data_IF_867410314508
#
_entry.id   IF_867410314508
#
_cell.length_a   1.000
_cell.length_b   1.000
_cell.length_c   1.000
_cell.angle_alpha   90.00
_cell.angle_beta   90.00
_cell.angle_gamma   90.00
#
_symmetry.space_group_name_H-M   'P 1'
#
loop_
_entity.id
_entity.type
_entity.pdbx_description
1 polymer ?
#
# COMPACT_ATOMS: atom_id res chain seq x y z
N UNK A 1 -17.16 -19.20 26.11
CA UNK A 1 -17.74 -18.31 24.46
C UNK A 1 -17.78 -19.41 23.50
N UNK A 2 -18.85 -19.82 22.86
CA UNK A 2 -19.32 -20.30 21.45
C UNK A 2 -17.95 -20.77 20.86
N UNK A 3 -17.57 -21.73 20.10
CA UNK A 3 -16.46 -21.31 18.93
C UNK A 3 -16.51 -20.59 18.00
N UNK A 4 -17.79 -20.53 18.03
CA UNK A 4 -18.63 -19.50 16.23
C UNK A 4 -18.80 -17.76 16.69
N UNK A 5 -18.50 -17.56 18.13
CA UNK A 5 -18.65 -16.05 17.81
C UNK A 5 -16.73 -15.77 18.20
N UNK A 6 -16.04 -16.94 18.62
CA UNK A 6 -14.59 -16.29 18.51
C UNK A 6 -13.87 -16.02 17.49
N UNK A 7 -14.15 -16.33 16.27
CA UNK A 7 -13.78 -16.31 15.03
C UNK A 7 -14.03 -14.57 14.71
N UNK A 8 -15.60 -13.88 14.74
CA UNK A 8 -16.25 -12.42 14.40
C UNK A 8 -15.08 -11.88 15.28
N UNK A 9 -14.97 -12.59 16.38
CA UNK A 9 -13.95 -11.56 17.67
C UNK A 9 -13.05 -10.96 17.30
N UNK A 10 -11.81 -12.03 16.98
CA UNK A 10 -10.56 -12.03 16.16
C UNK A 10 -10.71 -11.04 15.41
N UNK A 11 -11.68 -11.45 14.15
CA UNK A 11 -11.77 -10.36 12.85
C UNK A 11 -11.85 -9.01 12.99
N UNK A 12 -12.81 -8.66 14.21
CA UNK A 12 -12.98 -7.50 14.69
C UNK A 12 -11.90 -6.93 15.24
N UNK A 13 -11.20 -7.55 16.25
CA UNK A 13 -10.04 -7.12 16.37
C UNK A 13 -8.55 -6.88 15.66
N UNK A 14 -8.77 -8.00 14.75
CA UNK A 14 -7.67 -7.55 13.54
C UNK A 14 -8.31 -6.03 12.92
N UNK A 15 -9.76 -5.60 12.11
CA UNK A 15 -9.82 -4.34 11.67
C UNK A 15 -9.12 -3.52 12.53
N UNK A 16 -9.64 -3.50 13.80
CA UNK A 16 -9.41 -2.37 14.75
C UNK A 16 -7.71 -2.43 14.68
N UNK A 17 -7.39 -2.66 14.37
CA UNK A 17 -5.76 -2.41 13.99
C UNK A 17 -5.08 -1.26 12.84
N UNK A 18 -6.11 -1.26 11.64
CA UNK A 18 -6.78 -0.36 10.65
C UNK A 18 -6.46 0.64 11.19
N UNK A 19 -5.72 1.92 10.30
CA UNK A 19 -5.97 3.16 10.85
C UNK A 19 -7.12 3.85 10.10
N UNK A 20 -7.92 4.75 11.23
CA UNK A 20 -9.07 5.14 11.33
C UNK A 20 -10.24 4.36 12.01
N UNK A 21 -9.87 2.71 12.17
CA UNK A 21 -11.29 1.90 12.61
C UNK A 21 -10.64 1.86 13.93
N UNK A 22 -11.28 2.40 14.94
CA UNK A 22 -11.50 2.00 15.92
C UNK A 22 -12.08 0.80 16.82
N UNK A 23 -12.37 -0.21 17.99
CA UNK A 23 -12.79 -0.98 18.05
C UNK A 23 -14.46 -1.19 17.83
N UNK A 24 -15.39 0.24 17.83
CA UNK A 24 -16.44 0.24 17.96
C UNK A 24 -16.95 0.46 16.31
N UNK A 25 -16.21 0.88 15.44
CA UNK A 25 -15.94 1.57 14.12
C UNK A 25 -15.83 0.20 13.18
N UNK A 26 -15.03 -1.17 13.56
CA UNK A 26 -14.75 -1.91 13.35
C UNK A 26 -15.58 -3.26 13.46
N UNK A 27 -16.19 -3.35 14.35
CA UNK A 27 -17.76 -3.92 14.68
C UNK A 27 -18.36 -3.19 14.05
N UNK A 28 -18.75 -2.05 13.58
CA UNK A 28 -19.65 -2.25 12.30
C UNK A 28 -19.44 -2.08 11.11
N UNK A 29 -18.13 -2.22 10.87
CA UNK A 29 -17.75 -2.96 9.49
C UNK A 29 -17.68 -4.39 9.13
N UNK A 30 -17.41 -5.40 10.22
CA UNK A 30 -17.63 -6.63 10.08
C UNK A 30 -19.03 -6.76 10.49
N UNK A 31 -20.03 -6.43 10.97
CA UNK A 31 -21.81 -7.06 11.04
C UNK A 31 -21.92 -6.62 9.84
N UNK A 32 -22.03 -5.53 9.36
CA UNK A 32 -22.22 -4.74 7.90
C UNK A 32 -21.72 -6.05 7.02
N UNK A 33 -20.63 -6.56 6.65
CA UNK A 33 -19.67 -7.16 5.88
C UNK A 33 -20.61 -8.79 5.96
N UNK A 34 -20.85 -9.38 7.35
CA UNK A 34 -21.38 -10.73 7.51
C UNK A 34 -22.90 -9.97 6.95
N UNK A 35 -23.81 -9.44 6.95
CA UNK A 35 -25.07 -8.96 6.82
C UNK A 35 -24.84 -9.00 4.99
N UNK A 36 -23.88 -8.41 4.53
CA UNK A 36 -23.61 -8.70 2.96
C UNK A 36 -22.49 -9.40 2.60
N UNK A 37 -22.19 -11.00 2.80
CA UNK A 37 -21.83 -11.54 2.99
C UNK A 37 -21.44 -12.51 1.30
N UNK A 38 -22.35 -12.50 0.43
CA UNK A 38 -21.73 -12.89 -0.79
C UNK A 38 -21.52 -12.25 -2.20
N UNK A 39 -21.97 -10.60 -1.38
CA UNK A 39 -21.65 -9.12 -2.60
C UNK A 39 -20.52 -8.79 -1.75
N UNK A 40 -20.07 -8.65 -0.36
CA UNK A 40 -18.72 -7.67 0.00
C UNK A 40 -18.11 -8.97 0.52
N UNK A 41 -18.52 -9.43 1.02
CA UNK A 41 -17.72 -10.32 2.65
C UNK A 41 -16.68 -11.09 1.89
N UNK A 42 -17.20 -12.13 0.89
CA UNK A 42 -16.15 -13.16 0.41
C UNK A 42 -15.55 -13.12 -0.74
N UNK A 43 -15.83 -11.61 -2.25
CA UNK A 43 -15.20 -11.04 -3.10
C UNK A 43 -13.82 -9.92 -2.07
N UNK A 44 -14.54 -9.64 -1.53
CA UNK A 44 -13.39 -8.98 -0.37
C UNK A 44 -12.37 -9.47 0.08
N UNK A 45 -12.30 -10.58 0.55
CA UNK A 45 -11.63 -11.81 1.60
C UNK A 45 -10.80 -12.54 0.33
N UNK A 46 -11.14 -12.68 -1.24
CA UNK A 46 -10.53 -13.39 -2.07
C UNK A 46 -9.57 -12.18 -2.72
N UNK A 47 -9.62 -11.23 -2.63
CA UNK A 47 -9.09 -9.65 -3.28
C UNK A 47 -7.80 -9.47 -2.19
N UNK A 48 -7.95 -9.36 -1.07
CA UNK A 48 -7.16 -9.34 0.05
C UNK A 48 -5.99 -10.36 0.21
N UNK A 49 -6.59 -11.53 -0.11
CA UNK A 49 -5.84 -12.51 -0.07
C UNK A 49 -4.87 -12.55 -1.11
N UNK A 50 -5.38 -12.44 -3.04
CA UNK A 50 -4.53 -12.34 -3.62
C UNK A 50 -3.63 -11.13 -3.55
N UNK A 51 -3.34 -10.08 -3.14
CA UNK A 51 -3.01 -8.79 -3.10
C UNK A 51 -2.00 -9.08 -1.82
N UNK A 52 -2.23 -9.73 -1.06
CA UNK A 52 -1.44 -10.02 0.18
C UNK A 52 -0.21 -11.53 -0.39
N UNK A 53 -0.17 -12.12 -1.75
CA UNK A 53 0.70 -12.64 -2.06
C UNK A 53 1.29 -12.34 -3.54
N UNK A 54 0.20 -10.90 -4.16
CA UNK A 54 0.79 -10.55 -5.11
C UNK A 54 1.64 -9.10 -5.30
N UNK A 55 1.18 -8.07 -4.29
CA UNK A 55 1.72 -7.18 -3.81
C UNK A 55 3.04 -7.32 -3.49
N UNK A 56 4.13 -6.28 -4.52
CA UNK A 56 5.00 -6.15 -4.53
C UNK A 56 6.02 -4.62 -5.10
N UNK A 57 6.62 -4.37 -4.33
CA UNK A 57 8.08 -3.01 -4.38
C UNK A 57 8.48 -3.21 -5.87
N UNK A 58 7.77 -2.17 -7.40
CA UNK A 58 8.70 -2.01 -8.03
C UNK A 58 10.17 -2.15 -8.07
N UNK A 59 11.10 -3.19 -8.74
CA UNK A 59 12.17 -3.11 -8.63
C UNK A 59 13.23 -1.57 -9.00
N UNK A 60 12.59 -0.87 -9.71
CA UNK A 60 13.13 0.04 -10.36
C UNK A 60 12.99 1.24 -9.68
N UNK A 61 12.11 1.38 -9.09
CA UNK A 61 11.16 2.94 -8.24
C UNK A 61 10.69 2.80 -6.95
N UNK A 62 10.51 1.50 -6.96
CA UNK A 62 9.69 1.26 -4.85
C UNK A 62 8.35 1.18 -5.04
N UNK A 63 7.82 1.63 -6.24
CA UNK A 63 6.05 1.85 -6.52
C UNK A 63 5.88 0.54 -6.09
N UNK A 64 4.07 0.64 -5.53
CA UNK A 64 3.78 -1.12 -4.95
C UNK A 64 2.95 -1.03 -6.23
N UNK A 65 3.02 -2.26 -6.95
CA UNK A 65 2.01 -3.04 -7.70
C UNK A 65 2.04 -4.26 -7.59
N UNK A 66 1.40 -5.17 -8.70
CA UNK A 66 1.86 -6.49 -8.41
C UNK A 66 2.59 -7.20 -9.93
N UNK A 67 3.36 -6.12 -10.53
CA UNK A 67 4.55 -6.77 -11.28
C UNK A 67 5.51 -6.31 -10.83
N UNK A 68 6.69 -6.88 -11.27
CA UNK A 68 8.31 -6.77 -10.56
C UNK A 68 9.05 -5.06 -11.22
N UNK A 69 8.29 -5.03 -12.68
CA UNK A 69 7.85 -3.30 -12.69
C UNK A 69 6.82 -2.66 -13.18
N UNK A 70 6.51 -1.49 -12.96
CA UNK A 70 5.43 -1.20 -12.79
C UNK A 70 5.04 -0.40 -13.97
N UNK A 71 3.89 0.11 -14.60
CA UNK A 71 3.90 0.16 -15.76
C UNK A 71 4.60 2.09 -16.20
N UNK A 72 4.68 2.83 -15.29
CA UNK A 72 5.38 4.24 -14.96
C UNK A 72 6.48 3.94 -15.43
N UNK A 73 7.26 3.04 -14.94
CA UNK A 73 9.14 2.11 -15.38
C UNK A 73 9.21 1.63 -17.15
N UNK A 74 8.05 0.97 -16.98
CA UNK A 74 8.20 0.21 -18.34
C UNK A 74 7.53 1.33 -19.81
N UNK A 75 6.91 2.53 -19.44
CA UNK A 75 6.62 3.04 -19.76
C UNK A 75 7.50 4.10 -20.89
N UNK A 76 8.06 4.19 -22.13
CA UNK A 76 9.11 4.83 -23.11
C UNK A 76 8.94 6.23 -22.75
N UNK A 77 7.68 6.72 -22.89
CA UNK A 77 7.21 7.74 -22.77
C UNK A 77 7.86 8.96 -22.31
N UNK A 78 7.99 8.42 -20.90
CA UNK A 78 8.35 8.52 -19.55
C UNK A 78 10.05 9.07 -19.12
N UNK A 79 10.29 7.83 -20.47
CA UNK A 79 12.36 8.19 -20.41
C UNK A 79 12.93 9.64 -20.82
N UNK A 80 12.35 10.55 -20.10
CA UNK A 80 12.65 11.77 -20.87
C UNK A 80 13.75 12.28 -19.73
N UNK A 81 14.19 11.50 -18.82
CA UNK A 81 15.50 12.05 -18.29
C UNK A 81 15.23 12.80 -17.05
N UNK A 82 13.72 12.83 -16.61
CA UNK A 82 13.53 13.51 -15.44
C UNK A 82 12.64 12.03 -14.07
N UNK A 83 13.34 12.46 -12.86
CA UNK A 83 12.87 11.57 -11.80
C UNK A 83 12.66 12.66 -10.64
N UNK A 84 11.19 12.02 -10.45
CA UNK A 84 10.50 12.90 -9.38
C UNK A 84 10.40 11.80 -8.29
N UNK A 85 11.59 12.09 -6.97
CA UNK A 85 11.57 11.35 -5.38
C UNK A 85 10.28 12.37 -4.84
N UNK A 86 9.72 11.11 -4.26
CA UNK A 86 8.90 10.98 -3.12
C UNK A 86 9.62 10.56 -1.90
N UNK A 87 8.25 10.64 -0.96
CA UNK A 87 8.50 9.72 0.22
C UNK A 87 8.11 8.62 0.54
N UNK A 88 6.79 8.57 0.06
CA UNK A 88 6.04 7.76 0.26
C UNK A 88 5.50 7.01 -1.02
N UNK A 89 4.91 5.93 -1.01
CA UNK A 89 4.20 5.72 -2.94
C UNK A 89 2.64 6.18 -2.34
N UNK A 90 1.79 6.66 -1.45
CA UNK A 90 0.94 7.33 -1.49
C UNK A 90 0.99 9.26 -1.98
N UNK A 91 2.15 9.83 -1.67
CA UNK A 91 2.57 10.89 -2.48
C UNK A 91 2.52 10.65 -4.09
N UNK A 92 3.53 9.56 -4.91
CA UNK A 92 3.40 8.76 -5.74
C UNK A 92 1.94 8.94 -6.59
N UNK A 93 1.31 8.32 -5.96
CA UNK A 93 -0.28 7.98 -6.25
C UNK A 93 -0.49 9.40 -6.07
N UNK A 94 -0.52 10.18 -5.75
CA UNK A 94 -1.85 11.47 -5.68
C UNK A 94 -0.71 12.09 -6.85
N UNK A 95 0.33 12.30 -6.92
CA UNK A 95 0.77 13.25 -8.11
C UNK A 95 0.42 12.28 -9.92
N UNK A 96 -0.01 11.21 -9.37
CA UNK A 96 -0.13 10.47 -10.99
C UNK A 96 -1.43 10.99 -11.17
N UNK A 97 -2.16 10.76 -10.21
CA UNK A 97 -3.40 11.37 -9.98
C UNK A 97 -4.18 12.88 -10.96
N UNK A 98 -2.88 13.72 -10.32
CA UNK A 98 -3.31 14.89 -10.95
C UNK A 98 -2.56 15.02 -12.14
N UNK A 99 -2.06 14.31 -12.86
CA UNK A 99 -1.42 14.21 -14.51
C UNK A 99 -0.94 15.05 -14.75
N UNK A 100 0.09 15.70 -13.74
CA UNK A 100 1.09 16.84 -14.19
C UNK A 100 2.17 16.57 -14.74
N UNK A 101 2.81 15.81 -13.70
CA UNK A 101 4.57 15.28 -14.03
C UNK A 101 4.25 14.01 -15.29
N UNK A 102 5.23 14.30 -16.03
CA UNK A 102 5.41 13.25 -17.26
C UNK A 102 6.57 12.38 -17.40
N UNK A 103 7.48 12.86 -16.31
CA UNK A 103 8.95 11.58 -15.96
C UNK A 103 8.58 10.11 -14.89
N UNK A 104 9.74 9.95 -14.40
CA UNK A 104 9.59 8.55 -13.56
C UNK A 104 9.32 9.00 -12.56
N UNK A 105 9.22 7.91 -11.46
CA UNK A 105 9.09 8.28 -10.24
C UNK A 105 10.46 7.24 -9.43
N UNK A 106 10.67 7.80 -8.16
CA UNK A 106 11.78 6.76 -7.16
C UNK A 106 11.04 7.33 -5.78
N UNK A 107 10.47 6.09 -5.03
CA UNK A 107 9.98 6.34 -3.53
C UNK A 107 11.12 5.83 -2.71
N UNK A 108 11.22 6.72 -2.06
CA UNK A 108 12.29 6.33 -1.27
C UNK A 108 11.98 5.82 0.34
N UNK A 109 10.86 4.98 0.56
CA UNK A 109 10.73 4.48 1.85
C UNK A 109 10.05 5.13 2.72
N UNK A 110 10.19 6.65 3.19
CA UNK A 110 10.63 7.12 4.17
C UNK A 110 11.28 8.38 4.23
N UNK A 111 11.61 9.21 5.35
CA UNK A 111 12.46 10.13 5.57
C UNK A 111 13.56 10.02 6.68
N UNK A 112 14.64 10.74 6.54
CA UNK A 112 15.49 10.56 7.51
C UNK A 112 14.83 11.45 8.91
N UNK A 113 15.43 10.20 9.70
CA UNK A 113 15.22 10.65 11.29
C UNK A 113 16.39 10.53 12.07
N UNK A 114 17.03 11.36 12.68
CA UNK A 114 17.81 11.19 13.65
C UNK A 114 17.33 10.59 14.83
N UNK A 115 15.95 10.89 15.27
CA UNK A 115 15.28 10.27 16.80
C UNK A 115 14.90 9.03 16.67
N UNK A 116 14.76 8.52 15.33
CA UNK A 116 14.63 7.42 14.89
C UNK A 116 15.38 6.24 14.39
N UNK A 117 17.00 7.06 14.41
CA UNK A 117 18.00 6.68 13.72
C UNK A 117 17.95 5.78 11.77
N UNK A 118 16.85 6.31 11.67
CA UNK A 118 17.30 6.21 10.08
C UNK A 118 17.51 7.05 9.51
N UNK A 119 19.05 6.73 8.39
CA UNK A 119 19.74 7.34 8.14
C UNK A 119 19.34 7.00 6.34
N UNK A 120 20.62 7.36 5.22
CA UNK A 120 20.21 7.20 3.91
C UNK A 120 20.55 5.85 3.45
N UNK A 121 21.04 5.34 4.45
CA UNK A 121 20.92 3.46 3.96
C UNK A 121 19.84 2.53 4.23
N UNK A 122 18.92 3.31 5.34
CA UNK A 122 18.13 2.71 5.15
C UNK A 122 16.74 2.75 4.71
N UNK A 123 17.29 3.86 3.46
CA UNK A 123 16.00 4.58 2.78
C UNK A 123 16.58 3.74 1.02
N UNK A 124 15.85 4.01 0.23
CA UNK A 124 15.86 3.52 -1.36
C UNK A 124 16.94 4.55 -2.16
N UNK A 125 17.59 5.38 -1.23
CA UNK A 125 18.81 6.65 -1.70
C UNK A 125 20.16 6.06 -2.33
N UNK A 126 20.25 4.63 -2.15
CA UNK A 126 21.69 3.94 -2.46
C UNK A 126 20.94 3.76 -4.26
N UNK A 127 20.18 3.47 -3.96
CA UNK A 127 18.71 2.65 -6.05
C UNK A 127 19.35 4.19 -6.79
N UNK A 128 19.02 5.37 -6.23
CA UNK A 128 19.04 6.76 -6.84
C UNK A 128 20.48 6.94 -7.06
N UNK A 129 21.00 6.31 -8.50
CA UNK A 129 22.48 6.50 -9.05
C UNK A 129 22.33 7.36 -10.27
N UNK A 130 22.91 8.31 -9.97
CA UNK A 130 23.13 9.58 -11.15
C UNK A 130 23.86 8.91 -12.11
#
# INVERSE_FOLDING_TARGET
MSNATRDIENLIELMAKLPGLGPRSARRAVLHMIKKRALLMTPLADVLSEVAVSARECLNCGNVGTSDICDICMAEKRANGELCVVEDVADLWAMERGGMFKGRYHVLGGTLSALDAIGPDDLQIPKLRT
#
